data_IF_098701243734
#
_entry.id   IF_098701243734
#
_cell.length_a   1.000
_cell.length_b   1.000
_cell.length_c   1.000
_cell.angle_alpha   90.00
_cell.angle_beta   90.00
_cell.angle_gamma   90.00
#
_symmetry.space_group_name_H-M   'P 1'
#
loop_
_entity.id
_entity.type
_entity.pdbx_description
1 polymer ?
#
# COMPACT_ATOMS: atom_id res chain seq x y z
N UNK A 1 -3.44 -8.80 -23.93
CA UNK A 1 -3.62 -7.16 -23.88
C UNK A 1 -2.28 -7.42 -22.84
N UNK A 2 -0.83 -6.87 -23.67
CA UNK A 2 0.36 -7.01 -23.27
C UNK A 2 0.42 -5.80 -23.13
N UNK A 3 0.35 -4.93 -21.59
CA UNK A 3 0.56 -3.65 -21.37
C UNK A 3 1.47 -2.84 -21.31
N UNK A 4 1.52 -2.20 -21.80
CA UNK A 4 3.41 -1.48 -22.44
C UNK A 4 4.11 -0.65 -21.41
N UNK A 5 5.18 -1.10 -21.44
CA UNK A 5 6.24 -0.51 -20.59
C UNK A 5 6.56 0.79 -20.62
N UNK A 6 5.22 1.73 -20.60
CA UNK A 6 5.57 3.24 -20.44
C UNK A 6 4.61 3.84 -19.67
N UNK A 7 3.77 2.79 -19.22
CA UNK A 7 2.74 3.54 -17.86
C UNK A 7 2.98 3.26 -16.82
N UNK A 8 4.49 2.63 -16.23
CA UNK A 8 4.87 2.65 -14.97
C UNK A 8 5.29 3.90 -14.37
N UNK A 9 3.98 4.40 -13.61
CA UNK A 9 4.27 5.64 -12.32
C UNK A 9 5.40 5.25 -11.01
N UNK A 10 6.37 5.39 -10.57
CA UNK A 10 7.20 4.94 -9.80
C UNK A 10 6.43 5.38 -8.46
N UNK A 11 6.12 4.55 -7.39
CA UNK A 11 5.34 5.32 -6.45
C UNK A 11 5.96 5.61 -5.45
N UNK A 12 5.50 6.46 -4.78
CA UNK A 12 6.16 7.26 -3.83
C UNK A 12 6.58 6.87 -2.84
N UNK A 13 7.76 6.85 -1.87
CA UNK A 13 8.48 6.31 -1.07
C UNK A 13 7.71 6.29 -0.02
N UNK A 14 6.55 6.72 0.11
CA UNK A 14 5.72 7.04 1.61
C UNK A 14 4.66 5.87 1.32
N UNK A 15 3.66 5.10 0.45
CA UNK A 15 3.10 4.57 -0.21
C UNK A 15 3.49 3.32 -0.28
N UNK A 16 4.89 2.82 -0.28
CA UNK A 16 5.54 2.00 -0.38
C UNK A 16 5.86 1.31 1.17
N UNK A 17 5.99 2.06 1.87
CA UNK A 17 6.11 1.87 3.49
C UNK A 17 5.35 0.63 4.05
N UNK A 18 3.71 1.15 3.84
CA UNK A 18 3.02 1.28 4.39
C UNK A 18 1.95 -0.84 3.93
N UNK A 19 2.70 -0.83 2.63
CA UNK A 19 2.24 -2.06 2.19
C UNK A 19 3.33 -3.36 2.82
N UNK A 20 4.57 -2.82 2.86
CA UNK A 20 6.04 -3.54 3.43
C UNK A 20 5.46 -3.80 4.47
N UNK A 21 4.94 -2.40 5.61
CA UNK A 21 4.78 -3.03 6.98
C UNK A 21 3.96 -3.79 7.20
N UNK A 22 2.52 -3.99 6.65
CA UNK A 22 2.13 -5.10 6.53
C UNK A 22 1.98 -6.41 6.43
N UNK A 23 3.00 -6.38 5.16
CA UNK A 23 3.51 -8.25 4.91
C UNK A 23 4.75 -8.27 5.57
N UNK A 24 5.48 -7.63 5.96
CA UNK A 24 6.35 -7.80 7.07
C UNK A 24 6.06 -8.78 8.88
N UNK A 25 4.70 -7.60 9.00
CA UNK A 25 4.08 -8.08 10.32
C UNK A 25 3.33 -9.53 10.25
N UNK A 26 2.91 -9.78 9.14
CA UNK A 26 1.95 -11.18 8.68
C UNK A 26 2.81 -12.12 8.52
N UNK A 27 4.23 -12.01 7.90
CA UNK A 27 5.28 -12.80 8.03
C UNK A 27 6.24 -12.93 9.26
N UNK A 28 5.47 -12.44 10.37
CA UNK A 28 6.19 -12.45 11.74
C UNK A 28 7.66 -11.94 12.35
N UNK A 29 7.91 -10.93 10.93
CA UNK A 29 9.29 -10.14 11.26
C UNK A 29 9.42 -8.60 11.84
N UNK A 30 9.65 -8.51 12.82
CA UNK A 30 10.31 -7.10 13.10
C UNK A 30 10.08 -5.78 11.74
N UNK A 31 8.65 -5.12 12.36
CA UNK A 31 8.36 -4.29 11.39
C UNK A 31 9.70 -3.19 11.11
N UNK A 32 9.79 -2.50 12.32
CA UNK A 32 10.42 -1.32 12.16
C UNK A 32 12.37 -1.66 11.83
N UNK A 33 13.08 -3.02 11.97
CA UNK A 33 14.33 -3.14 11.60
C UNK A 33 14.15 -3.51 10.02
N UNK A 34 12.97 -4.40 9.65
CA UNK A 34 13.12 -4.56 8.01
C UNK A 34 12.85 -3.21 7.14
N UNK A 35 11.96 -2.57 7.78
CA UNK A 35 11.49 -1.50 7.24
C UNK A 35 12.75 -0.74 6.74
N UNK A 36 13.68 -0.40 8.03
CA UNK A 36 14.58 0.77 7.64
C UNK A 36 16.01 -0.05 7.27
N UNK A 37 16.10 -1.18 6.70
CA UNK A 37 17.13 -2.04 5.94
C UNK A 37 16.02 -1.92 4.80
N UNK A 38 15.34 -1.80 4.80
CA UNK A 38 14.52 -1.81 2.65
C UNK A 38 14.86 -0.33 2.39
N UNK A 39 14.44 0.80 3.37
CA UNK A 39 14.35 1.91 3.24
C UNK A 39 16.43 2.51 2.92
N UNK A 40 17.10 1.86 3.48
CA UNK A 40 18.56 2.20 3.23
C UNK A 40 18.59 1.68 2.14
N UNK A 41 18.76 0.48 1.91
CA UNK A 41 18.81 -0.29 0.29
C UNK A 41 18.16 0.25 -0.90
N UNK A 42 17.07 1.13 -0.77
CA UNK A 42 16.04 1.81 -1.45
C UNK A 42 16.80 3.26 -1.61
N UNK A 43 17.57 4.01 -0.65
CA UNK A 43 18.43 4.98 -0.76
C UNK A 43 19.50 4.82 -1.24
N UNK A 44 20.24 4.00 -1.35
CA UNK A 44 21.84 3.52 -1.76
C UNK A 44 21.66 3.22 -3.33
N UNK A 45 20.60 2.15 -3.53
CA UNK A 45 20.53 2.00 -4.78
C UNK A 45 19.70 2.33 -5.80
N UNK A 46 18.85 3.28 -5.58
CA UNK A 46 18.13 4.15 -5.87
C UNK A 46 16.99 3.09 -6.69
N UNK A 47 16.97 1.78 -6.56
CA UNK A 47 16.06 0.50 -7.43
C UNK A 47 15.24 0.38 -6.55
N UNK A 48 13.99 -0.35 -6.97
CA UNK A 48 12.51 -0.84 -6.34
C UNK A 48 12.82 -2.00 -5.67
N UNK A 49 13.20 -1.75 -4.60
CA UNK A 49 13.32 -2.47 -2.97
C UNK A 49 11.88 -2.52 -2.33
N UNK A 50 11.77 -4.23 -2.05
CA UNK A 50 10.60 -4.88 -1.77
C UNK A 50 11.32 -5.16 -0.26
N UNK A 51 10.34 -6.67 0.30
CA UNK A 51 10.25 -7.14 1.34
C UNK A 51 10.64 -8.57 0.70
N UNK A 52 11.44 -9.62 1.35
CA UNK A 52 11.30 -10.62 1.38
C UNK A 52 10.65 -11.52 2.44
N UNK A 53 9.50 -12.12 1.98
CA UNK A 53 8.81 -12.29 3.44
C UNK A 53 9.18 -14.04 3.89
N UNK A 54 10.11 -14.78 2.82
CA UNK A 54 11.09 -15.88 3.92
C UNK A 54 11.71 -15.74 4.34
N UNK A 55 12.56 -14.80 4.28
CA UNK A 55 13.99 -14.02 5.47
C UNK A 55 13.71 -12.76 6.02
N UNK A 56 12.79 -11.97 5.33
CA UNK A 56 12.65 -10.78 6.59
C UNK A 56 13.55 -9.82 5.78
N UNK A 57 14.78 -10.13 4.71
CA UNK A 57 15.44 -9.55 4.02
C UNK A 57 15.12 -8.09 2.85
N UNK A 58 15.77 -7.24 2.39
CA UNK A 58 15.54 -6.19 1.63
C UNK A 58 15.68 -7.02 -0.12
N UNK A 59 14.73 -7.23 -0.86
CA UNK A 59 15.26 -7.72 -2.28
C UNK A 59 14.76 -6.92 -3.32
N UNK A 60 15.28 -6.74 -4.59
CA UNK A 60 14.91 -6.48 -5.85
C UNK A 60 14.09 -7.28 -6.57
N UNK A 61 11.96 -6.64 -6.23
CA UNK A 61 11.39 -7.34 -6.30
C UNK A 61 11.26 -7.45 -7.90
N UNK A 62 11.82 -6.11 -9.07
CA UNK A 62 12.25 -6.36 -10.50
C UNK A 62 12.72 -8.16 -10.54
N UNK A 63 13.38 -8.83 -9.96
CA UNK A 63 14.68 -10.36 -9.75
C UNK A 63 13.83 -10.87 -9.82
N UNK A 64 13.22 -10.86 -8.30
CA UNK A 64 11.86 -11.99 -7.86
C UNK A 64 10.88 -12.02 -8.95
N UNK A 65 10.95 -11.71 -10.44
CA UNK A 65 9.59 -11.87 -11.31
C UNK A 65 8.32 -11.55 -10.22
N UNK A 66 8.18 -10.29 -8.96
CA UNK A 66 7.32 -9.78 -9.02
C UNK A 66 6.86 -8.58 -9.08
N UNK A 67 5.72 -8.78 -9.73
CA UNK A 67 4.84 -7.53 -10.08
C UNK A 67 3.38 -7.29 -9.84
N UNK A 68 3.08 -5.82 -9.81
CA UNK A 68 1.47 -6.01 -9.60
C UNK A 68 1.24 -4.70 -11.06
N UNK A 69 -0.17 -4.92 -11.30
CA UNK A 69 -1.01 -4.38 -12.31
C UNK A 69 -1.31 -3.02 -11.85
N UNK A 70 -0.28 -2.32 -12.58
CA UNK A 70 -0.43 -0.31 -12.31
C UNK A 70 -2.21 -0.23 -12.73
N UNK A 71 -3.23 -0.52 -12.98
CA UNK A 71 -4.55 0.18 -13.15
C UNK A 71 -5.23 -0.46 -11.49
N UNK A 72 -4.63 -1.48 -10.93
CA UNK A 72 -5.33 -1.81 -9.41
C UNK A 72 -4.35 -0.53 -8.33
N UNK A 73 -3.13 -0.62 -8.71
CA UNK A 73 -2.66 0.78 -7.64
C UNK A 73 -3.05 2.34 -8.22
N UNK A 74 -3.26 2.67 -9.04
CA UNK A 74 -3.72 3.85 -9.48
C UNK A 74 -5.12 3.85 -9.42
N UNK A 75 -6.28 3.11 -9.17
CA UNK A 75 -7.50 3.17 -9.01
C UNK A 75 -7.61 2.85 -7.05
N UNK A 76 -6.75 2.34 -7.02
CA UNK A 76 -6.72 2.21 -5.18
C UNK A 76 -6.04 4.00 -4.71
N UNK A 77 -5.24 4.03 -5.29
CA UNK A 77 -4.90 5.36 -4.81
C UNK A 77 -5.82 6.72 -4.73
N UNK A 78 -7.24 6.42 -5.90
CA UNK A 78 -7.79 7.39 -6.95
C UNK A 78 -9.19 6.78 -5.43
N UNK A 79 -9.63 5.80 -5.48
CA UNK A 79 -10.36 5.86 -4.48
C UNK A 79 -10.15 6.05 -3.13
N UNK A 80 -9.21 5.25 -2.16
CA UNK A 80 -8.51 5.85 -1.43
C UNK A 80 -9.08 7.46 -0.54
N UNK A 81 -8.24 8.30 -1.96
CA UNK A 81 -8.19 9.64 -1.55
C UNK A 81 -9.31 10.20 -1.56
N UNK A 82 -10.84 10.42 -2.85
CA UNK A 82 -11.85 9.95 -2.51
C UNK A 82 -12.48 10.14 -1.37
N UNK A 83 -12.48 8.59 -0.95
CA UNK A 83 -13.22 8.20 0.36
C UNK A 83 -12.40 9.16 1.63
N UNK A 84 -10.82 9.19 1.71
CA UNK A 84 -10.60 9.49 3.03
C UNK A 84 -10.85 11.23 3.20
N UNK A 85 -11.42 11.87 1.86
CA UNK A 85 -11.60 13.54 1.80
C UNK A 85 -12.97 13.60 1.82
N UNK A 86 -14.05 12.44 2.00
CA UNK A 86 -15.71 12.81 2.38
C UNK A 86 -15.85 12.15 3.76
N UNK A 87 -14.95 11.36 3.90
CA UNK A 87 -14.73 10.89 5.48
C UNK A 87 -14.32 11.93 6.82
N UNK A 88 -13.27 12.45 6.37
CA UNK A 88 -12.97 14.05 6.87
C UNK A 88 -13.93 15.14 7.00
N UNK A 89 -14.42 15.22 6.04
CA UNK A 89 -15.53 16.17 5.44
C UNK A 89 -16.89 15.81 6.69
N UNK A 90 -17.28 14.59 7.21
CA UNK A 90 -18.46 14.20 7.80
C UNK A 90 -17.79 14.94 9.03
N UNK A 91 -18.72 15.72 9.88
CA UNK A 91 -17.94 16.10 11.20
C UNK A 91 -18.91 15.44 12.30
N UNK A 92 -20.40 14.87 11.74
CA UNK A 92 -21.32 13.76 12.77
C UNK A 92 -22.53 13.00 11.55
N UNK A 93 -22.53 12.04 12.48
CA UNK A 93 -23.23 11.05 11.88
C UNK A 93 -24.58 10.71 12.36
N UNK A 94 -25.49 11.12 11.83
CA UNK A 94 -26.92 11.01 12.13
C UNK A 94 -27.47 10.10 12.33
N UNK A 95 -27.76 8.78 12.96
CA UNK A 95 -28.36 8.11 12.86
C UNK A 95 -29.79 8.27 13.39
N UNK A 96 -30.96 8.36 12.10
CA UNK A 96 -32.24 8.36 12.63
C UNK A 96 -32.75 7.44 11.70
N UNK A 97 -34.01 6.45 12.31
CA UNK A 97 -35.03 5.61 11.72
C UNK A 97 -36.02 5.85 12.62
N UNK A 98 -37.46 5.46 12.51
CA UNK A 98 -38.50 5.28 13.14
C UNK A 98 -38.65 4.03 14.40
N UNK A 99 -37.97 4.07 15.61
CA UNK A 99 -38.45 3.01 16.31
C UNK A 99 -39.82 2.89 17.02
N UNK A 100 -41.12 2.69 16.21
CA UNK A 100 -42.01 2.64 16.35
C UNK A 100 -43.48 3.71 15.73
N UNK A 101 -43.93 2.63 14.54
CA UNK A 101 -45.03 3.08 14.23
C UNK A 101 -45.53 1.53 13.81
N UNK A 102 -46.63 0.23 14.50
CA UNK A 102 -47.50 1.01 15.10
C UNK A 102 -47.94 -0.41 15.60
N UNK A 103 -48.68 -0.76 16.78
CA UNK A 103 -49.87 -1.38 16.56
C UNK A 103 -49.53 -2.68 17.59
#
# INVERSE_FOLDING_TARGET
>A
MIMSRKEWVKPNVKEKNIWLAQATKNSGFDLQETLVKVQAEHSESGQLVGVDLNIGEPMVAAEADIWDNYCVKKQLLHSCTVIATNIHLVDEIMRAGMSSLKG
#
